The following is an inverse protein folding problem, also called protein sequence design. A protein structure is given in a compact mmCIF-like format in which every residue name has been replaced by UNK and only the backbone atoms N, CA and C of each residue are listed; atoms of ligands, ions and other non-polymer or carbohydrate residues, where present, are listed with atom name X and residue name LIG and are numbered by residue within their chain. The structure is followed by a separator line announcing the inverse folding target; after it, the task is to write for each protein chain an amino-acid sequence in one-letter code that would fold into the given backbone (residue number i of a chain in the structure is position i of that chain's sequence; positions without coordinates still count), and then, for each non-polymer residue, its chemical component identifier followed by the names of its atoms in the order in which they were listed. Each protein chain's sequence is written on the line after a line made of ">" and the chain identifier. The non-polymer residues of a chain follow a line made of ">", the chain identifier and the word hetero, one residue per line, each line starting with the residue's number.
data_IF_941001373508
#
_entry.id   IF_941001373508
#
_cell.length_a   1.000
_cell.length_b   1.000
_cell.length_c   1.000
_cell.angle_alpha   90.00
_cell.angle_beta   90.00
_cell.angle_gamma   90.00
#
_symmetry.space_group_name_H-M   'P 1'
#
loop_
_entity.id
_entity.type
_entity.pdbx_description
1 polymer ?
#
# COMPACT_ATOMS: atom_id res chain seq x y z
N UNK A 1 -31.70 -9.75 74.84
CA UNK A 1 -31.90 -11.61 74.89
C UNK A 1 -33.08 -11.91 73.87
N UNK A 2 -32.51 -13.09 72.67
CA UNK A 2 -32.87 -13.76 71.41
C UNK A 2 -32.89 -13.42 70.24
N UNK A 3 -32.20 -14.84 70.04
CA UNK A 3 -31.64 -15.50 68.30
C UNK A 3 -32.57 -15.85 67.26
N UNK A 4 -31.78 -15.84 66.38
CA UNK A 4 -31.81 -16.71 65.46
C UNK A 4 -33.30 -16.42 64.35
N UNK A 5 -33.23 -16.43 63.19
CA UNK A 5 -33.54 -17.42 62.09
C UNK A 5 -32.84 -16.37 60.85
N UNK A 6 -32.01 -18.06 59.93
CA UNK A 6 -31.54 -18.04 59.30
C UNK A 6 -32.49 -17.92 57.71
N UNK A 7 -32.75 -17.54 56.79
CA UNK A 7 -32.97 -18.00 55.30
C UNK A 7 -32.39 -17.59 54.32
N UNK A 8 -31.21 -18.41 54.02
CA UNK A 8 -30.70 -18.63 52.31
C UNK A 8 -31.37 -18.48 51.43
N UNK A 9 -31.64 -16.73 51.13
CA UNK A 9 -31.87 -17.10 49.47
C UNK A 9 -30.54 -15.88 48.65
N UNK A 10 -29.59 -16.45 48.21
CA UNK A 10 -28.55 -16.25 46.95
C UNK A 10 -29.55 -16.03 45.80
N UNK A 11 -29.45 -14.89 45.08
CA UNK A 11 -29.96 -14.41 44.45
C UNK A 11 -28.85 -13.63 43.76
N UNK A 12 -27.64 -14.30 42.68
CA UNK A 12 -26.89 -13.71 42.45
C UNK A 12 -27.42 -12.88 40.87
N UNK A 13 -27.17 -11.95 40.97
CA UNK A 13 -27.68 -11.22 39.73
C UNK A 13 -26.38 -10.94 39.44
N UNK A 14 -25.52 -11.61 38.26
CA UNK A 14 -24.38 -11.24 38.12
C UNK A 14 -24.51 -9.89 36.81
N UNK A 15 -24.74 -8.89 36.97
CA UNK A 15 -24.53 -7.68 35.76
C UNK A 15 -24.14 -8.32 34.73
N UNK A 16 -24.76 -8.97 33.99
CA UNK A 16 -24.00 -8.78 32.73
C UNK A 16 -23.75 -7.30 32.07
N UNK A 17 -22.13 -6.55 32.50
CA UNK A 17 -21.72 -5.58 31.62
C UNK A 17 -21.62 -6.44 30.50
N UNK A 18 -22.24 -6.00 29.75
CA UNK A 18 -22.21 -5.99 28.10
C UNK A 18 -20.88 -5.21 27.99
N UNK A 19 -19.35 -6.04 27.96
CA UNK A 19 -18.47 -5.01 27.56
C UNK A 19 -18.60 -5.42 25.72
N UNK A 20 -19.01 -4.18 25.13
CA UNK A 20 -18.94 -4.55 23.58
C UNK A 20 -17.13 -4.80 23.83
N UNK A 21 -16.25 -5.21 23.40
CA UNK A 21 -15.54 -5.58 22.55
C UNK A 21 -15.63 -5.12 21.60
N UNK A 22 -15.22 -4.03 20.79
CA UNK A 22 -15.51 -3.84 19.44
C UNK A 22 -14.52 -4.62 19.10
N UNK A 23 -15.01 -5.90 17.76
CA UNK A 23 -13.78 -6.81 17.69
C UNK A 23 -12.90 -5.75 16.84
N UNK A 24 -11.73 -6.15 17.85
CA UNK A 24 -10.64 -5.84 17.04
C UNK A 24 -10.55 -6.33 15.55
N UNK A 25 -10.70 -6.13 14.62
CA UNK A 25 -10.19 -6.42 13.56
C UNK A 25 -8.61 -6.65 13.39
N UNK A 26 -8.20 -8.14 14.19
CA UNK A 26 -7.08 -8.97 13.75
C UNK A 26 -7.43 -8.67 12.44
N UNK A 27 -6.58 -7.79 11.74
CA UNK A 27 -6.03 -7.74 10.47
C UNK A 27 -5.16 -8.72 10.84
N UNK A 28 -5.58 -10.22 10.39
CA UNK A 28 -4.64 -10.75 9.56
C UNK A 28 -4.27 -10.07 8.67
N UNK A 29 -3.01 -9.40 8.80
CA UNK A 29 -2.34 -9.16 6.64
C UNK A 29 -2.33 -10.74 6.29
N UNK A 30 -3.51 -10.71 4.85
CA UNK A 30 -3.34 -11.45 3.84
C UNK A 30 -1.95 -11.91 4.14
N UNK A 31 -1.75 -13.71 4.32
CA UNK A 31 -0.70 -14.26 4.36
C UNK A 31 0.35 -13.73 3.05
N UNK A 32 1.99 -13.18 3.96
CA UNK A 32 2.79 -11.70 3.05
C UNK A 32 2.96 -13.40 2.34
N UNK A 33 2.74 -13.77 1.36
CA UNK A 33 3.05 -14.54 0.01
C UNK A 33 4.00 -13.63 -0.39
N UNK A 34 5.33 -14.37 -0.74
CA UNK A 34 6.65 -13.74 -1.02
C UNK A 34 6.13 -13.33 -2.78
N UNK A 35 5.29 -12.28 -3.42
CA UNK A 35 4.79 -12.28 -4.27
C UNK A 35 6.46 -11.99 -5.01
N UNK A 36 6.47 -12.83 -6.15
CA UNK A 36 7.44 -13.01 -6.70
C UNK A 36 7.21 -12.15 -8.44
N UNK A 37 8.60 -11.06 -8.88
CA UNK A 37 8.33 -10.50 -9.44
C UNK A 37 7.43 -10.78 -11.02
N UNK A 38 7.96 -11.65 -10.96
CA UNK A 38 7.16 -12.93 -12.19
C UNK A 38 6.09 -12.95 -12.59
N UNK A 39 5.43 -12.97 -11.22
CA UNK A 39 3.86 -13.77 -10.94
C UNK A 39 3.64 -12.13 -11.38
N UNK A 40 3.40 -10.87 -11.36
CA UNK A 40 2.81 -9.83 -11.56
C UNK A 40 1.98 -9.78 -13.12
N UNK A 41 0.78 -9.10 -12.98
CA UNK A 41 0.09 -8.74 -13.76
C UNK A 41 0.87 -7.89 -15.08
N UNK A 42 0.92 -8.09 -16.25
CA UNK A 42 1.94 -7.03 -17.43
C UNK A 42 3.40 -7.50 -16.94
N UNK A 43 4.03 -8.50 -16.42
CA UNK A 43 5.12 -8.79 -16.43
C UNK A 43 6.21 -8.75 -17.68
N UNK A 44 5.82 -9.28 -18.73
CA UNK A 44 6.23 -9.76 -20.15
C UNK A 44 6.17 -7.90 -20.93
N UNK A 45 5.33 -7.76 -20.56
CA UNK A 45 5.29 -5.59 -21.30
C UNK A 45 6.04 -5.07 -20.22
N UNK A 46 6.29 -5.22 -18.74
CA UNK A 46 7.16 -4.77 -18.20
C UNK A 46 8.44 -4.62 -18.37
N UNK A 47 8.86 -6.39 -18.79
CA UNK A 47 10.46 -6.32 -18.33
C UNK A 47 10.92 -6.06 -19.89
N UNK A 48 10.15 -5.50 -21.00
CA UNK A 48 10.46 -4.49 -21.91
C UNK A 48 10.93 -3.74 -21.93
N UNK A 49 10.25 -2.69 -20.82
CA UNK A 49 10.35 -1.47 -20.53
C UNK A 49 11.33 -1.17 -19.68
N UNK A 50 11.55 -1.59 -18.60
CA UNK A 50 12.11 -1.52 -17.14
C UNK A 50 12.95 -2.79 -16.72
N UNK A 51 13.86 -2.50 -15.95
CA UNK A 51 14.67 -3.19 -15.43
C UNK A 51 14.29 -4.02 -14.37
N UNK A 52 13.61 -5.10 -14.22
CA UNK A 52 13.18 -5.78 -13.15
C UNK A 52 14.06 -6.66 -12.07
N UNK A 53 15.27 -6.83 -13.27
CA UNK A 53 16.28 -8.06 -12.02
C UNK A 53 16.64 -7.70 -10.65
N UNK A 54 16.81 -8.52 -9.72
CA UNK A 54 16.55 -8.47 -8.05
C UNK A 54 15.95 -7.45 -7.75
N UNK A 55 14.82 -6.95 -8.41
CA UNK A 55 13.95 -6.12 -7.41
C UNK A 55 12.99 -7.37 -6.67
N UNK A 56 12.58 -6.76 -5.07
CA UNK A 56 11.57 -7.34 -4.40
C UNK A 56 10.74 -6.71 -4.30
N UNK A 57 9.41 -7.74 -4.08
CA UNK A 57 7.71 -6.75 -3.54
C UNK A 57 7.72 -6.56 -2.06
N UNK A 58 8.52 -7.35 -1.51
CA UNK A 58 8.20 -8.20 0.13
C UNK A 58 9.35 -7.53 0.59
N UNK A 59 9.49 -6.83 1.61
CA UNK A 59 11.04 -6.47 2.58
C UNK A 59 10.53 -6.59 3.98
N UNK A 60 10.92 -6.87 4.91
CA UNK A 60 11.41 -6.63 5.98
C UNK A 60 10.87 -5.21 6.70
N UNK A 61 11.56 -4.18 5.85
CA UNK A 61 11.40 -2.94 5.89
C UNK A 61 10.83 -2.13 4.77
N UNK A 62 9.73 -1.75 4.55
CA UNK A 62 9.31 -1.48 3.35
C UNK A 62 10.11 0.17 2.59
N UNK A 63 10.34 0.29 1.79
CA UNK A 63 10.48 1.91 1.38
C UNK A 63 9.73 2.92 1.65
N UNK A 64 10.10 4.13 2.13
CA UNK A 64 9.36 5.61 3.00
C UNK A 64 9.57 6.66 2.34
N UNK A 65 8.92 6.95 1.82
CA UNK A 65 8.84 8.77 1.33
C UNK A 65 9.29 9.46 2.77
N UNK A 66 9.36 10.34 2.20
CA UNK A 66 10.05 11.51 3.68
C UNK A 66 8.60 11.90 3.65
N UNK A 67 8.07 12.05 4.91
CA UNK A 67 6.84 12.87 5.00
C UNK A 67 5.38 11.94 4.71
N UNK A 68 5.92 10.19 4.26
CA UNK A 68 4.93 9.39 4.54
C UNK A 68 4.15 9.42 3.18
N UNK A 69 3.38 8.03 3.13
CA UNK A 69 2.52 8.22 1.76
C UNK A 69 1.55 9.23 1.16
N UNK A 70 1.23 9.29 2.64
CA UNK A 70 0.09 10.91 2.17
C UNK A 70 0.54 11.86 1.49
N UNK A 71 2.14 12.42 1.99
CA UNK A 71 2.79 13.34 1.23
C UNK A 71 2.69 13.09 -0.46
N UNK A 72 3.00 11.67 -0.53
CA UNK A 72 3.65 11.29 -2.17
C UNK A 72 2.41 11.34 -2.63
N UNK A 73 1.84 10.67 -2.26
CA UNK A 73 0.16 10.70 -3.32
C UNK A 73 -0.31 12.49 -3.30
N UNK A 74 -0.07 12.89 -2.50
CA UNK A 74 -0.72 14.74 -2.52
C UNK A 74 0.40 14.70 -3.90
N UNK A 75 1.86 14.92 -3.74
CA UNK A 75 3.02 15.62 -4.47
C UNK A 75 3.00 14.78 -5.75
N UNK A 76 2.65 13.59 -6.13
CA UNK A 76 2.30 12.62 -7.24
C UNK A 76 1.53 13.28 -8.42
N UNK A 77 -0.08 13.43 -7.32
CA UNK A 77 -1.27 14.05 -7.73
C UNK A 77 -1.35 15.51 -8.23
N UNK A 78 -0.05 16.16 -7.57
CA UNK A 78 0.18 17.73 -7.83
C UNK A 78 0.62 17.53 -9.44
N UNK A 79 1.62 16.85 -9.54
CA UNK A 79 2.26 16.38 -10.84
C UNK A 79 2.02 15.74 -11.90
N UNK A 80 0.26 15.44 -11.90
CA UNK A 80 -0.07 14.85 -13.02
C UNK A 80 -1.29 15.71 -13.66
N UNK A 81 -0.91 15.27 -15.00
CA UNK A 81 -1.66 16.36 -15.86
C UNK A 81 -3.14 16.02 -15.85
N UNK A 82 -3.94 16.64 -15.74
CA UNK A 82 -5.65 15.97 -16.43
C UNK A 82 -5.56 15.77 -17.35
N UNK A 83 -5.94 13.87 -17.65
CA UNK A 83 -6.31 13.64 -18.77
C UNK A 83 -7.54 13.19 -19.27
N UNK A 84 -8.46 14.30 -19.57
CA UNK A 84 -10.11 13.85 -20.20
C UNK A 84 -10.35 12.62 -20.64
N UNK A 85 -10.96 11.96 -19.64
CA UNK A 85 -11.46 10.28 -20.39
C UNK A 85 -12.68 10.46 -21.04
N UNK A 86 -12.93 10.51 -22.45
CA UNK A 86 -14.49 10.81 -22.66
C UNK A 86 -15.55 9.71 -22.81
N UNK A 87 -15.62 9.92 -21.30
CA UNK A 87 -16.78 8.52 -20.71
C UNK A 87 -16.22 7.33 -20.89
N UNK A 88 -15.38 7.19 -20.80
CA UNK A 88 -14.37 5.83 -20.71
C UNK A 88 -13.47 5.58 -19.49
N UNK A 89 -13.85 4.71 -18.96
CA UNK A 89 -13.27 3.97 -17.52
C UNK A 89 -11.53 3.80 -18.10
N UNK A 90 -10.73 5.05 -17.45
CA UNK A 90 -9.65 4.47 -17.40
C UNK A 90 -8.91 3.58 -16.07
N UNK A 91 -8.40 2.69 -16.56
CA UNK A 91 -7.54 1.63 -16.01
C UNK A 91 -6.23 2.01 -16.20
N UNK A 92 -5.70 2.27 -15.04
CA UNK A 92 -3.79 2.48 -15.13
C UNK A 92 -3.57 1.35 -14.27
N UNK A 93 -2.16 0.99 -13.96
CA UNK A 93 -1.14 0.75 -12.94
C UNK A 93 0.54 1.08 -12.96
N UNK A 94 0.59 1.74 -12.27
CA UNK A 94 1.83 2.43 -11.87
C UNK A 94 2.49 1.72 -11.46
N UNK A 95 3.94 1.02 -11.94
CA UNK A 95 5.12 0.60 -11.46
C UNK A 95 6.45 1.35 -11.43
N UNK A 96 7.43 1.28 -10.15
CA UNK A 96 8.63 1.72 -10.22
C UNK A 96 9.43 1.56 -9.07
N UNK A 97 10.78 1.48 -9.40
CA UNK A 97 11.51 0.71 -8.34
C UNK A 97 12.06 1.86 -6.91
N UNK A 98 12.04 1.66 -5.86
CA UNK A 98 12.98 2.41 -5.25
C UNK A 98 14.38 1.45 -5.24
N UNK A 99 15.18 2.11 -5.80
CA UNK A 99 16.63 1.79 -5.84
C UNK A 99 17.66 1.45 -4.37
N UNK A 100 18.64 1.19 -4.10
CA UNK A 100 18.91 0.92 -2.73
C UNK A 100 19.91 2.11 -2.55
N UNK A 101 19.79 3.06 -3.45
CA UNK A 101 20.04 4.80 -2.64
C UNK A 101 19.04 5.56 -2.03
N UNK A 102 17.62 5.10 -2.38
CA UNK A 102 16.96 5.61 -2.15
C UNK A 102 15.42 6.50 -3.41
N UNK A 103 16.51 6.65 -4.47
CA UNK A 103 15.93 6.93 -5.51
C UNK A 103 14.91 6.16 -6.10
N UNK A 104 14.05 6.86 -6.82
CA UNK A 104 12.79 6.09 -7.98
C UNK A 104 13.31 6.30 -9.42
N UNK A 105 13.71 4.85 -9.90
CA UNK A 105 14.09 4.78 -11.30
C UNK A 105 12.86 3.54 -11.99
N UNK A 106 13.37 2.92 -13.55
CA UNK A 106 12.55 1.76 -13.80
C UNK A 106 10.71 2.60 -13.22
N UNK A 107 10.53 3.63 -13.91
CA UNK A 107 9.34 4.10 -13.84
C UNK A 107 8.67 3.20 -15.33
N UNK A 108 7.44 3.04 -14.99
CA UNK A 108 6.38 2.31 -15.98
C UNK A 108 4.59 2.01 -16.04
N UNK A 109 4.00 2.72 -16.73
CA UNK A 109 2.93 2.46 -16.09
C UNK A 109 2.29 2.06 -17.40
N UNK A 110 1.13 1.14 -17.01
CA UNK A 110 0.38 -0.27 -17.68
C UNK A 110 -1.30 0.92 -17.91
N UNK A 111 -1.73 1.02 -19.26
CA UNK A 111 -2.94 1.01 -19.00
C UNK A 111 -3.94 1.27 -20.43
N UNK A 112 -5.03 1.58 -20.32
CA UNK A 112 -5.91 1.56 -21.61
C UNK A 112 -6.11 2.64 -22.43
N UNK A 113 -5.70 4.05 -21.61
CA UNK A 113 -5.45 4.83 -22.23
C UNK A 113 -3.85 5.46 -21.68
N UNK A 114 -2.97 5.57 -23.20
CA UNK A 114 -2.03 5.76 -23.55
C UNK A 114 -1.21 7.20 -22.85
N UNK A 115 -2.04 8.12 -23.02
CA UNK A 115 -1.59 9.37 -22.57
C UNK A 115 -1.95 9.93 -20.62
N UNK A 116 -2.92 8.93 -20.14
CA UNK A 116 -2.79 8.82 -18.51
C UNK A 116 -1.70 8.09 -18.55
N UNK A 117 -0.98 6.73 -18.71
CA UNK A 117 0.47 6.10 -18.48
C UNK A 117 1.09 6.99 -18.61
N UNK A 118 1.58 7.71 -19.58
CA UNK A 118 2.46 9.25 -19.82
C UNK A 118 2.45 10.16 -18.55
N UNK A 119 1.55 10.67 -18.47
CA UNK A 119 0.87 11.50 -17.34
C UNK A 119 1.50 10.99 -15.98
N UNK A 120 1.01 9.79 -15.63
CA UNK A 120 1.70 8.86 -14.80
C UNK A 120 3.09 8.83 -14.41
N UNK A 121 3.98 8.17 -15.73
CA UNK A 121 5.47 8.34 -15.57
C UNK A 121 5.51 9.37 -15.38
N UNK A 122 5.35 11.05 -16.47
CA UNK A 122 6.02 12.35 -16.05
C UNK A 122 5.64 12.61 -14.83
N UNK A 123 4.50 12.59 -14.21
CA UNK A 123 4.58 12.66 -12.66
C UNK A 123 5.78 12.22 -11.95
N UNK A 124 5.68 10.83 -11.83
CA UNK A 124 6.79 10.64 -11.15
C UNK A 124 8.02 10.95 -11.84
N UNK A 125 8.59 10.89 -12.78
CA UNK A 125 9.81 11.30 -12.97
C UNK A 125 10.38 12.95 -12.68
N UNK A 126 9.00 13.60 -11.94
CA UNK A 126 9.54 14.95 -11.97
C UNK A 126 9.51 14.71 -9.86
N UNK A 127 9.62 13.75 -9.15
CA UNK A 127 9.51 13.58 -7.96
C UNK A 127 11.04 13.52 -7.82
N UNK A 128 12.00 14.40 -7.14
CA UNK A 128 13.56 14.02 -7.33
C UNK A 128 13.50 13.99 -5.68
N UNK A 129 13.01 12.76 -5.63
CA UNK A 129 13.11 13.08 -3.58
C UNK A 129 14.04 12.02 -3.21
N UNK A 130 14.43 11.62 -2.31
CA UNK A 130 15.21 10.54 -2.04
C UNK A 130 14.31 9.79 -0.68
N UNK A 131 14.03 8.49 -0.85
CA UNK A 131 13.35 7.71 0.20
C UNK A 131 13.92 6.94 0.85
N UNK A 132 13.87 6.52 2.00
CA UNK A 132 14.50 5.48 3.03
C UNK A 132 14.62 4.12 1.92
N UNK A 133 15.27 3.33 1.46
CA UNK A 133 15.06 2.22 0.81
C UNK A 133 14.55 1.09 1.71
N UNK A 134 14.29 0.15 1.27
CA UNK A 134 13.92 -1.05 1.33
C UNK A 134 15.08 -1.49 2.05
N UNK A 135 14.88 -2.46 3.22
CA UNK A 135 16.01 -3.36 4.35
C UNK A 135 15.18 -4.91 3.86
N UNK A 136 16.10 -5.79 3.67
CA UNK A 136 16.25 -7.26 4.45
C UNK A 136 17.26 -7.43 4.55
N UNK A 137 17.32 -8.38 5.67
CA UNK A 137 18.39 -8.42 7.11
C UNK A 137 19.05 -7.57 6.73
N UNK A 138 18.35 -6.16 7.08
CA UNK A 138 19.48 -4.61 7.12
C UNK A 138 20.01 -4.43 6.47
N UNK A 139 20.04 -5.02 4.60
CA UNK A 139 20.90 -4.67 3.36
C UNK A 139 20.01 -3.96 2.54
N UNK A 140 19.99 -2.92 2.15
CA UNK A 140 19.29 -2.21 0.97
C UNK A 140 19.04 -3.25 0.10
N UNK A 141 17.88 -3.26 -0.91
CA UNK A 141 17.32 -4.01 -1.81
C UNK A 141 16.59 -2.80 -2.52
N UNK A 142 16.61 -3.47 -4.26
CA UNK A 142 15.79 -2.94 -4.99
C UNK A 142 14.32 -3.03 -4.77
N UNK A 143 13.38 -2.20 -4.27
CA UNK A 143 11.65 -2.31 -4.05
C UNK A 143 11.42 -2.14 -5.17
N UNK A 144 10.52 -2.99 -6.03
CA UNK A 144 9.27 -2.75 -6.99
C UNK A 144 7.88 -2.34 -6.03
N UNK A 145 7.74 -1.01 -6.34
CA UNK A 145 6.41 -0.53 -6.20
C UNK A 145 5.19 -0.37 -6.55
N UNK A 146 3.86 -1.11 -6.57
CA UNK A 146 2.81 -0.87 -7.35
C UNK A 146 2.27 -0.30 -7.09
N UNK A 147 1.12 0.66 -8.09
CA UNK A 147 -1.00 0.78 -7.35
C UNK A 147 -1.49 0.87 -8.42
N UNK A 148 -2.83 0.73 -8.42
CA UNK A 148 -3.69 0.93 -9.78
C UNK A 148 -4.07 2.56 -9.00
N UNK A 149 -4.07 3.41 -10.34
CA UNK A 149 -4.43 4.96 -9.96
C UNK A 149 -5.78 4.69 -11.16
N UNK A 150 -6.82 5.35 -9.95
CA UNK A 150 -7.95 5.54 -10.19
C UNK A 150 -7.96 6.66 -10.81
N UNK A 151 -8.77 7.64 -11.63
CA UNK A 151 -9.48 8.15 -11.68
C UNK A 151 -10.29 8.71 -10.31
N UNK A 152 -9.64 8.95 -9.65
CA UNK A 152 -10.66 9.37 -7.98
C UNK A 152 -10.85 10.91 -8.39
N UNK A 153 -11.67 10.86 -8.93
CA UNK A 153 -12.97 12.64 -8.62
C UNK A 153 -13.21 12.97 -7.17
N UNK A 154 -12.66 13.59 -6.51
CA UNK A 154 -12.94 14.03 -5.40
C UNK A 154 -13.96 15.10 -5.87
#
# INVERSE_FOLDING_TARGET
>A
MKKRILLLITLCMVSLVFAQETPETKTTPAPATIVNVESLPHYEELKKRINLTGAVMTADKEPEFPGGMALFRRKFAENMEVIYAKGKKIDTRVYFIVEKNGYINNIAAISNNKDHAKAAEAALKKMLVRWKPALIADKPVRYLYSFPLSLQKY
#
